data_IF_441582878320
#
_entry.id   IF_441582878320
#
_cell.length_a   1.000
_cell.length_b   1.000
_cell.length_c   1.000
_cell.angle_alpha   90.00
_cell.angle_beta   90.00
_cell.angle_gamma   90.00
#
_symmetry.space_group_name_H-M   'P 1'
#
loop_
_entity.id
_entity.type
_entity.pdbx_description
1 polymer ?
#
# COMPACT_ATOMS: atom_id res chain seq x y z
N UNK A 1 -20.14 -7.41 -12.29
CA UNK A 1 -19.31 -7.12 -10.95
C UNK A 1 -18.63 -6.19 -10.81
N UNK A 2 -19.01 -6.37 -9.24
CA UNK A 2 -18.14 -5.17 -9.04
C UNK A 2 -16.24 -5.62 -8.84
N UNK A 3 -15.29 -4.34 -9.13
CA UNK A 3 -14.47 -4.65 -9.16
C UNK A 3 -13.09 -4.44 -7.78
N UNK A 4 -13.11 -5.20 -7.39
CA UNK A 4 -11.90 -5.27 -5.77
C UNK A 4 -10.61 -5.06 -6.39
N UNK A 5 -10.10 -4.02 -5.59
CA UNK A 5 -8.52 -4.11 -5.61
C UNK A 5 -7.89 -3.49 -4.16
N UNK A 6 -6.56 -4.56 -4.40
CA UNK A 6 -5.96 -4.31 -3.07
C UNK A 6 -4.58 -3.51 -3.12
N UNK A 7 -4.60 -2.81 -2.06
CA UNK A 7 -3.14 -1.98 -1.87
C UNK A 7 -2.47 -2.60 -0.79
N UNK A 8 -1.65 -3.70 -0.61
CA UNK A 8 -0.64 -4.07 0.46
C UNK A 8 0.11 -3.20 0.62
N UNK A 9 0.70 -3.07 1.63
CA UNK A 9 2.26 -2.27 2.28
C UNK A 9 2.67 -2.53 3.96
N UNK A 10 3.43 -1.84 4.08
CA UNK A 10 3.79 -2.03 5.61
C UNK A 10 3.32 -0.63 6.25
N UNK A 11 2.85 0.06 5.02
CA UNK A 11 2.48 1.87 6.02
C UNK A 11 3.04 1.92 7.31
N UNK A 12 4.40 2.14 7.35
CA UNK A 12 5.21 2.09 8.86
C UNK A 12 5.89 3.67 8.57
N UNK A 13 5.63 4.47 8.60
CA UNK A 13 4.02 5.29 8.31
C UNK A 13 3.41 4.97 7.38
N UNK A 14 2.11 5.92 7.26
CA UNK A 14 1.41 5.68 6.07
C UNK A 14 2.43 6.97 5.72
N UNK A 15 2.32 7.23 4.46
CA UNK A 15 2.83 8.96 3.58
C UNK A 15 1.69 9.33 2.74
N UNK A 16 1.92 10.91 2.49
CA UNK A 16 1.15 11.12 1.20
C UNK A 16 1.43 10.77 0.20
N UNK A 17 2.36 10.20 -0.23
CA UNK A 17 2.68 9.43 -1.30
C UNK A 17 1.76 7.81 -1.11
N UNK A 18 1.55 7.43 -0.25
CA UNK A 18 0.60 6.72 -0.24
C UNK A 18 -0.92 6.16 -0.59
N UNK A 19 -0.75 8.21 0.44
CA UNK A 19 -2.28 8.44 0.15
C UNK A 19 -2.91 8.65 -1.22
N UNK A 20 -2.02 9.21 -1.56
CA UNK A 20 -2.06 9.77 -3.16
C UNK A 20 -2.70 8.63 -3.96
N UNK A 21 -1.47 7.47 -4.47
CA UNK A 21 -2.02 6.34 -4.37
C UNK A 21 -3.87 5.64 -4.50
N UNK A 22 -3.77 5.86 -2.92
CA UNK A 22 -5.04 5.35 -2.48
C UNK A 22 -6.12 5.91 -3.03
N UNK A 23 -6.50 7.86 -3.19
CA UNK A 23 -7.26 7.99 -3.63
C UNK A 23 -7.67 8.17 -5.11
N UNK A 24 -6.30 7.90 -5.71
CA UNK A 24 -6.80 7.73 -7.22
C UNK A 24 -7.07 6.44 -7.72
N UNK A 25 -7.07 4.85 -6.46
CA UNK A 25 -6.72 3.66 -6.82
C UNK A 25 -8.78 3.73 -6.43
N UNK A 26 -9.06 4.72 -5.54
CA UNK A 26 -10.49 4.27 -5.11
C UNK A 26 -11.59 5.14 -6.01
N UNK A 27 -11.06 5.83 -7.10
CA UNK A 27 -12.10 6.56 -8.13
C UNK A 27 -11.48 5.48 -9.46
N UNK A 28 -10.59 4.69 -9.28
CA UNK A 28 -10.60 3.50 -10.75
C UNK A 28 -11.25 2.13 -10.48
N UNK A 29 -11.13 1.71 -8.83
CA UNK A 29 -11.90 0.39 -8.74
C UNK A 29 -13.14 1.13 -7.73
N UNK A 30 -14.25 -0.21 -8.03
CA UNK A 30 -15.54 -0.08 -7.16
C UNK A 30 -15.15 -0.09 -5.54
N UNK A 31 -13.93 -1.15 -4.95
CA UNK A 31 -13.71 -1.13 -3.87
C UNK A 31 -12.12 -1.16 -3.76
N UNK A 32 -11.58 -0.15 -2.61
CA UNK A 32 -10.03 -0.98 -2.10
C UNK A 32 -10.30 -1.21 -0.98
N UNK A 33 -9.25 -1.85 -1.01
CA UNK A 33 -8.60 -2.80 0.29
C UNK A 33 -7.03 -2.44 0.97
N UNK A 34 -6.68 -1.66 1.27
CA UNK A 34 -5.51 -1.21 1.68
C UNK A 34 -4.96 -2.19 2.81
N UNK A 35 -3.84 -2.52 2.26
CA UNK A 35 -4.07 -4.19 3.80
C UNK A 35 -2.62 -4.50 4.26
N UNK A 36 -2.86 -3.83 5.52
CA UNK A 36 -1.04 -3.66 6.39
C UNK A 36 -0.48 -5.25 6.49
N UNK A 37 0.63 -5.24 6.17
CA UNK A 37 1.13 -6.57 6.30
C UNK A 37 1.61 -6.87 7.59
N UNK A 38 1.43 -7.54 7.86
CA UNK A 38 1.69 -8.11 9.62
C UNK A 38 3.03 -8.74 9.61
N UNK A 39 4.13 -8.61 9.29
CA UNK A 39 5.55 -8.83 8.45
C UNK A 39 6.78 -8.58 9.85
N UNK A 40 7.30 -9.88 10.31
CA UNK A 40 7.87 -9.75 11.95
C UNK A 40 9.32 -9.30 11.66
N UNK A 41 9.41 -9.93 9.63
CA UNK A 41 10.82 -10.34 9.21
C UNK A 41 12.27 -9.08 9.64
N UNK A 42 11.23 -7.75 10.08
CA UNK A 42 12.02 -6.63 10.19
C UNK A 42 10.78 -5.95 11.31
N UNK A 43 11.73 -5.29 12.26
CA UNK A 43 10.92 -4.45 13.83
C UNK A 43 10.36 -3.09 13.08
N UNK A 44 9.22 -3.08 12.82
CA UNK A 44 8.62 -1.65 12.49
C UNK A 44 8.56 -0.83 13.33
N UNK A 45 8.34 0.68 13.50
CA UNK A 45 8.23 1.68 13.85
C UNK A 45 7.07 1.71 15.14
N UNK A 46 5.99 1.60 14.14
CA UNK A 46 4.87 1.14 14.45
C UNK A 46 4.07 -0.33 14.63
N UNK A 47 3.38 -0.68 16.00
CA UNK A 47 2.04 -1.74 15.67
C UNK A 47 1.64 -1.82 14.68
N UNK A 48 0.64 -2.54 14.33
CA UNK A 48 -0.03 -3.28 13.48
C UNK A 48 -1.17 -2.24 13.74
N UNK A 49 -1.67 -2.44 15.05
CA UNK A 49 -2.88 -1.25 15.45
C UNK A 49 -2.84 0.15 15.25
N UNK A 50 -1.53 0.70 15.63
CA UNK A 50 -1.32 2.11 15.26
C UNK A 50 -1.12 2.40 13.65
N UNK A 51 -0.61 1.26 12.58
CA UNK A 51 -0.72 1.55 11.10
C UNK A 51 -2.06 1.20 10.59
N UNK A 52 -2.82 0.83 11.12
CA UNK A 52 -4.11 0.30 10.83
C UNK A 52 -4.90 1.73 11.24
N UNK A 53 -5.20 2.28 12.19
CA UNK A 53 -5.90 3.00 13.18
C UNK A 53 -5.17 4.43 12.37
N UNK A 54 -3.82 4.80 11.61
CA UNK A 54 -3.24 5.84 10.98
C UNK A 54 -3.93 5.74 9.81
N UNK A 55 -4.13 4.77 8.66
CA UNK A 55 -4.49 4.92 7.64
C UNK A 55 -6.42 4.73 7.75
N UNK A 56 -6.77 4.26 9.03
CA UNK A 56 -8.05 4.36 8.95
C UNK A 56 -8.78 6.07 9.37
N UNK A 57 -7.71 6.76 9.55
CA UNK A 57 -7.79 8.21 10.17
C UNK A 57 -7.96 8.93 8.80
N UNK A 58 -6.82 8.81 8.26
CA UNK A 58 -5.89 9.08 7.10
C UNK A 58 -7.14 8.85 5.71
N UNK A 59 -7.98 8.38 5.68
CA UNK A 59 -8.73 7.34 4.86
C UNK A 59 -9.96 7.83 5.23
N UNK A 60 -10.53 8.27 6.07
CA UNK A 60 -11.79 8.02 6.95
C UNK A 60 -12.89 9.20 6.13
N UNK A 61 -12.59 9.90 4.91
CA UNK A 61 -13.08 10.72 4.25
C UNK A 61 -13.92 10.09 2.95
N UNK A 62 -12.85 8.74 2.23
CA UNK A 62 -13.04 8.23 1.10
C UNK A 62 -13.76 6.85 1.35
N UNK A 63 -15.54 6.93 1.08
CA UNK A 63 -16.37 6.05 1.39
C UNK A 63 -16.12 4.28 0.90
N UNK A 64 -15.44 4.19 -0.09
CA UNK A 64 -14.99 2.90 -0.87
C UNK A 64 -14.14 2.30 -0.89
N UNK A 65 -13.06 2.63 0.36
CA UNK A 65 -11.33 2.54 1.04
C UNK A 65 -12.01 1.38 2.28
N UNK A 66 -11.75 0.38 2.31
CA UNK A 66 -10.95 -0.76 3.99
C UNK A 66 -9.96 -0.87 4.09
N UNK A 67 -9.78 -0.75 5.20
CA UNK A 67 -8.29 -0.90 5.62
C UNK A 67 -8.11 -2.04 6.52
N UNK A 68 -7.46 -3.03 6.25
CA UNK A 68 -7.42 -4.36 6.99
C UNK A 68 -6.07 -4.44 7.41
N UNK A 69 -5.58 -5.50 7.53
CA UNK A 69 -5.08 -6.18 8.12
C UNK A 69 -3.93 -7.79 7.91
N UNK A 70 -3.39 -8.43 7.37
CA UNK A 70 -2.96 -9.96 7.08
C UNK A 70 -1.66 -10.11 7.40
N UNK A 71 -1.61 -11.49 7.48
CA UNK A 71 -0.22 -12.48 7.36
C UNK A 71 -0.26 -13.27 6.40
N UNK A 72 1.01 -13.99 6.00
CA UNK A 72 1.34 -14.70 4.87
C UNK A 72 1.60 -14.05 3.79
N UNK A 73 1.21 -14.80 2.65
CA UNK A 73 0.85 -14.33 1.18
C UNK A 73 0.20 -13.55 0.64
N UNK A 74 0.30 -12.22 0.47
CA UNK A 74 -0.60 -11.36 -0.25
C UNK A 74 -1.39 -11.56 -1.20
N UNK A 75 -1.61 -12.49 -2.18
CA UNK A 75 -2.40 -13.25 -3.16
C UNK A 75 -3.48 -14.12 -2.25
N UNK A 76 -2.80 -14.60 -1.49
CA UNK A 76 -3.76 -15.92 -0.62
C UNK A 76 -4.73 -14.46 -0.05
N UNK A 77 -4.49 -13.88 0.87
CA UNK A 77 -5.23 -12.80 1.15
C UNK A 77 -6.12 -11.81 0.63
N UNK A 78 -5.36 -11.50 -0.87
CA UNK A 78 -6.29 -11.08 -2.09
C UNK A 78 -7.22 -11.80 -1.79
N UNK A 79 -6.82 -12.60 -2.43
CA UNK A 79 -8.11 -14.36 -2.75
C UNK A 79 -9.56 -14.68 -1.87
N UNK A 80 -8.62 -14.50 -0.81
CA UNK A 80 -9.97 -14.65 0.52
C UNK A 80 -11.04 -12.99 0.60
N UNK A 81 -10.11 -12.19 0.33
CA UNK A 81 -11.07 -10.54 0.26
C UNK A 81 -12.13 -10.54 -1.21
N UNK A 82 -11.82 -11.56 -2.47
CA UNK A 82 -12.53 -11.24 -3.66
C UNK A 82 -12.19 -10.25 -4.40
N UNK A 83 -10.48 -9.83 -4.34
CA UNK A 83 -9.93 -9.13 -5.04
C UNK A 83 -9.16 -9.32 -6.13
N UNK A 84 -9.81 -9.28 -7.30
CA UNK A 84 -9.01 -9.75 -8.42
C UNK A 84 -7.92 -8.40 -8.94
N UNK A 85 -7.67 -7.17 -8.58
CA UNK A 85 -6.68 -6.34 -9.20
C UNK A 85 -5.95 -5.87 -7.50
N UNK A 86 -4.26 -6.09 -7.50
CA UNK A 86 -3.08 -5.58 -6.77
C UNK A 86 -3.00 -4.53 -7.70
N UNK A 87 -2.80 -3.22 -6.50
CA UNK A 87 -2.42 -1.71 -6.28
C UNK A 87 -1.15 -1.64 -6.40
N UNK A 88 0.46 -1.22 -7.10
CA UNK A 88 0.95 -1.10 -7.02
C UNK A 88 1.54 0.56 -7.10
N UNK A 89 2.04 0.97 -6.79
CA UNK A 89 2.64 2.71 -6.90
C UNK A 89 4.32 2.25 -7.48
N UNK A 90 4.54 3.11 -7.87
CA UNK A 90 5.79 3.12 -9.05
C UNK A 90 6.47 4.43 -8.74
N UNK A 91 7.92 4.75 -8.09
CA UNK A 91 8.13 5.90 -8.11
C UNK A 91 9.34 5.85 -9.24
N UNK A 92 9.96 7.13 -9.44
CA UNK A 92 10.88 7.23 -10.90
C UNK A 92 11.89 6.35 -10.86
N UNK A 93 12.72 5.86 -9.81
CA UNK A 93 13.67 5.14 -9.38
C UNK A 93 13.91 4.02 -9.09
N UNK A 94 13.99 2.55 -9.05
CA UNK A 94 15.21 1.84 -8.36
C UNK A 94 14.04 0.63 -8.26
N UNK A 95 12.71 0.91 -7.70
CA UNK A 95 11.70 -0.17 -7.43
C UNK A 95 10.95 -1.14 -8.22
N UNK A 96 11.30 -0.76 -10.00
CA UNK A 96 11.13 -1.01 -11.47
C UNK A 96 10.53 -2.71 -10.83
N UNK A 97 12.45 -3.13 -10.81
CA UNK A 97 12.96 -4.57 -11.29
C UNK A 97 12.32 -5.71 -10.12
N UNK A 98 12.17 -4.96 -8.54
CA UNK A 98 11.49 -5.90 -7.53
C UNK A 98 9.88 -5.89 -8.04
N UNK A 99 9.48 -4.54 -8.33
CA UNK A 99 7.96 -4.79 -8.50
C UNK A 99 7.70 -5.36 -9.61
N UNK A 100 8.15 -5.57 -10.96
CA UNK A 100 8.47 -6.14 -11.55
C UNK A 100 8.38 -8.14 -11.48
N UNK A 101 9.36 -8.23 -10.95
CA UNK A 101 9.42 -9.48 -10.10
C UNK A 101 8.69 -10.25 -9.61
N UNK A 102 7.81 -9.23 -8.27
CA UNK A 102 6.79 -9.43 -7.41
C UNK A 102 5.51 -9.85 -8.53
N UNK A 103 5.49 -8.98 -8.90
CA UNK A 103 4.17 -8.98 -9.80
C UNK A 103 3.89 -10.60 -10.85
N UNK A 104 5.07 -10.55 -12.09
CA UNK A 104 5.31 -12.17 -12.29
C UNK A 104 4.82 -13.49 -11.22
N UNK A 105 5.84 -13.53 -9.78
CA UNK A 105 5.20 -14.24 -9.05
C UNK A 105 4.16 -14.26 -8.09
N UNK A 106 3.69 -13.61 -8.30
CA UNK A 106 2.09 -13.49 -8.07
C UNK A 106 1.43 -13.98 -9.06
N UNK A 107 1.37 -13.66 -10.06
CA UNK A 107 0.52 -13.89 -11.18
C UNK A 107 0.68 -15.50 -11.17
N UNK A 108 2.19 -15.80 -11.31
CA UNK A 108 2.81 -17.36 -11.54
C UNK A 108 1.35 -18.09 -10.44
N UNK A 109 1.36 -17.62 -9.27
CA UNK A 109 1.24 -18.06 -8.22
C UNK A 109 -0.33 -18.07 -8.32
N UNK A 110 -1.54 -17.16 -8.21
CA UNK A 110 -2.55 -16.41 -8.63
C UNK A 110 -2.73 -16.36 -9.98
N UNK A 111 -3.02 -16.69 -11.32
CA UNK A 111 -3.19 -15.69 -12.30
C UNK A 111 -4.72 -14.87 -12.61
N UNK A 112 -5.68 -15.44 -11.62
CA UNK A 112 -6.47 -14.38 -11.54
C UNK A 112 -6.57 -13.28 -10.68
N UNK A 113 -5.49 -12.79 -10.47
CA UNK A 113 -5.09 -11.41 -9.88
C UNK A 113 -4.39 -10.72 -10.92
N UNK A 114 -4.93 -9.28 -11.30
CA UNK A 114 -3.67 -8.73 -12.04
C UNK A 114 -3.11 -7.90 -11.57
N UNK A 115 -1.77 -7.66 -11.20
CA UNK A 115 -1.19 -6.46 -10.90
C UNK A 115 -1.00 -5.06 -11.87
N UNK A 116 -1.52 -4.19 -11.34
CA UNK A 116 -1.56 -2.71 -11.37
C UNK A 116 -0.67 -1.56 -11.22
N UNK A 117 0.28 -1.16 -12.11
CA UNK A 117 1.25 -0.16 -11.51
C UNK A 117 0.76 1.44 -11.75
N UNK A 118 0.66 2.37 -10.44
CA UNK A 118 0.04 3.69 -10.46
C UNK A 118 1.21 4.26 -10.52
N UNK A 119 1.55 5.35 -11.40
CA UNK A 119 3.21 6.10 -11.32
C UNK A 119 2.84 7.41 -10.34
N UNK A 120 3.82 7.48 -9.09
CA UNK A 120 3.49 8.02 -8.25
C UNK A 120 4.06 9.90 -8.52
N UNK A 121 2.99 10.62 -8.15
CA UNK A 121 2.90 12.05 -8.10
C UNK A 121 4.42 11.97 -8.62
N UNK A 122 4.26 13.30 -8.76
CA UNK A 122 5.88 13.94 -9.05
C UNK A 122 6.18 14.48 -7.56
N UNK A 123 5.27 15.13 -7.22
CA UNK A 123 5.44 15.90 -5.91
C UNK A 123 6.22 15.04 -4.80
N UNK A 124 5.48 13.81 -4.75
CA UNK A 124 5.99 12.70 -3.74
C UNK A 124 6.63 11.55 -4.30
N UNK A 125 7.00 11.96 -5.27
CA UNK A 125 8.38 10.84 -6.10
C UNK A 125 9.34 10.11 -5.16
N UNK A 126 9.73 11.39 -3.84
CA UNK A 126 10.70 11.18 -3.31
C UNK A 126 10.57 10.38 -2.26
N UNK A 127 9.12 10.65 -1.67
CA UNK A 127 8.37 10.04 -0.26
C UNK A 127 8.24 8.55 -0.38
N UNK A 128 9.32 8.01 0.70
CA UNK A 128 8.91 6.81 1.22
C UNK A 128 8.82 6.54 2.87
N UNK A 129 8.62 5.53 3.30
CA UNK A 129 8.37 5.12 4.91
C UNK A 129 9.99 5.37 5.42
N UNK A 130 10.49 5.11 4.78
CA UNK A 130 11.76 5.12 5.45
C UNK A 130 12.76 6.40 5.41
N UNK A 131 12.19 7.41 4.48
CA UNK A 131 12.91 8.97 4.73
C UNK A 131 11.99 9.22 5.32
N UNK A 132 10.52 9.00 5.82
CA UNK A 132 9.91 9.60 6.94
C UNK A 132 10.49 9.48 8.63
N UNK A 133 10.49 8.05 8.46
CA UNK A 133 10.97 7.80 9.69
C UNK A 133 12.49 8.25 10.04
N UNK A 134 13.74 7.96 9.35
CA UNK A 134 14.66 8.78 9.42
C UNK A 134 14.57 10.48 9.71
N UNK A 135 13.94 10.87 9.03
CA UNK A 135 13.37 12.64 9.22
C UNK A 135 12.97 12.29 11.20
N UNK A 136 12.24 12.06 11.16
CA UNK A 136 11.21 11.92 12.38
C UNK A 136 12.41 11.23 13.54
N UNK A 137 13.55 10.69 13.48
CA UNK A 137 14.45 9.87 14.09
C UNK A 137 15.54 11.62 13.99
N UNK A 138 15.88 12.09 13.13
CA UNK A 138 16.42 13.11 13.62
C UNK A 138 15.80 14.42 14.24
N UNK A 139 14.82 14.56 14.31
CA UNK A 139 13.54 15.30 14.97
C UNK A 139 13.45 16.40 13.92
N UNK A 140 13.18 16.28 12.63
CA UNK A 140 12.16 17.07 11.90
C UNK A 140 10.83 16.95 11.94
N UNK A 141 10.08 17.75 11.88
CA UNK A 141 8.81 18.02 11.44
C UNK A 141 7.90 16.76 10.20
N UNK A 142 7.45 16.09 10.57
CA UNK A 142 7.03 15.45 9.46
C UNK A 142 5.46 15.38 8.83
N UNK A 143 5.16 16.32 9.68
CA UNK A 143 3.70 16.41 9.55
C UNK A 143 3.17 16.27 7.63
N UNK A 144 3.95 17.12 6.80
CA UNK A 144 3.40 17.34 5.59
C UNK A 144 3.77 16.30 4.92
N UNK A 145 4.50 15.38 5.71
CA UNK A 145 4.39 14.13 4.22
C UNK A 145 3.51 12.51 4.55
#
# INVERSE_FOLDING_TARGET
MPTIAMYPGSFDPVTNGHLDIIKRSSRMFDKVIVAVLVNSAKTPLFTVEERVAMLRDACKNIPNVEIDSFNGLTVTFAKQKGATVMVRGLRAVTDFENEIQLAHTNFAMMPEIETVFLATAIKWSYLSSTIVREAAHYGQDVSRF
#
